data_IF_444439837740
#
_entry.id   IF_444439837740
#
_cell.length_a   1.000
_cell.length_b   1.000
_cell.length_c   1.000
_cell.angle_alpha   90.00
_cell.angle_beta   90.00
_cell.angle_gamma   90.00
#
_symmetry.space_group_name_H-M   'P 1'
#
loop_
_entity.id
_entity.type
_entity.pdbx_description
1 polymer ?
#
# COMPACT_ATOMS: atom_id res chain seq x y z
N UNK A 1 -0.44 1.99 8.33
CA UNK A 1 -0.04 2.79 6.84
C UNK A 1 -0.06 4.44 7.44
N UNK A 2 -0.81 4.62 8.34
CA UNK A 2 -0.99 5.75 9.17
C UNK A 2 -1.62 6.81 8.55
N UNK A 3 -1.75 6.48 7.16
CA UNK A 3 -2.53 7.07 5.80
C UNK A 3 -3.52 8.14 6.28
N UNK A 4 -4.19 9.16 6.21
CA UNK A 4 -5.64 9.61 6.32
C UNK A 4 -6.67 9.34 5.32
N UNK A 5 -7.60 8.76 5.86
CA UNK A 5 -8.70 8.83 5.04
C UNK A 5 -9.53 10.07 4.46
N UNK A 6 -9.24 10.50 3.17
CA UNK A 6 -9.93 11.70 2.51
C UNK A 6 -11.21 11.33 1.93
N UNK A 7 -11.93 10.13 1.77
CA UNK A 7 -13.07 9.64 1.26
C UNK A 7 -13.40 8.63 1.87
N UNK A 8 -14.42 8.11 1.77
CA UNK A 8 -15.09 6.73 1.95
C UNK A 8 -16.40 6.36 1.78
N UNK A 9 -16.87 4.96 1.16
CA UNK A 9 -17.86 4.73 0.60
C UNK A 9 -18.05 3.35 1.07
N UNK A 10 -18.44 3.23 2.25
CA UNK A 10 -18.52 1.28 2.89
C UNK A 10 -18.97 0.75 1.70
N UNK A 11 -17.86 -0.56 1.65
CA UNK A 11 -18.61 -1.75 1.04
C UNK A 11 -18.02 -1.35 -0.47
N UNK A 12 -17.76 -0.37 -0.64
CA UNK A 12 -17.17 -0.10 -2.24
C UNK A 12 -15.95 0.58 -2.24
N UNK A 13 -15.37 1.89 -1.71
CA UNK A 13 -13.82 2.27 -1.53
C UNK A 13 -13.73 3.12 -0.57
N UNK A 14 -11.98 2.83 -0.22
CA UNK A 14 -11.26 4.24 1.00
C UNK A 14 -10.80 4.61 -0.22
N UNK A 15 -10.38 5.94 0.20
CA UNK A 15 -9.45 6.87 -0.17
C UNK A 15 -8.31 7.60 0.20
N UNK A 16 -7.39 7.31 0.17
CA UNK A 16 -5.95 7.80 1.26
C UNK A 16 -5.69 8.97 0.37
N UNK A 17 -5.45 10.33 0.97
CA UNK A 17 -4.24 11.43 0.65
C UNK A 17 -3.35 11.25 1.08
N UNK A 18 -2.46 11.53 0.17
CA UNK A 18 -0.53 11.44 0.36
C UNK A 18 -0.35 12.75 -0.17
N UNK A 19 -0.99 14.23 -0.50
CA UNK A 19 -0.25 15.41 -0.51
C UNK A 19 -0.20 15.85 -1.62
N UNK A 20 0.39 14.89 -2.59
CA UNK A 20 0.79 14.28 -3.83
C UNK A 20 -0.03 13.73 -4.66
N UNK A 21 -1.14 13.70 -3.81
CA UNK A 21 -1.91 12.49 -4.90
C UNK A 21 -2.80 11.46 -3.85
N UNK A 22 -3.38 10.90 -4.48
CA UNK A 22 -4.31 9.66 -3.62
C UNK A 22 -3.90 8.23 -3.71
N UNK A 23 -4.00 7.71 -2.82
CA UNK A 23 -4.40 6.14 -3.04
C UNK A 23 -5.86 5.60 -2.66
N UNK A 24 -6.48 4.73 -4.05
CA UNK A 24 -7.82 4.35 -3.62
C UNK A 24 -7.73 2.96 -3.56
N UNK A 25 -8.06 2.45 -2.43
CA UNK A 25 -8.75 1.11 -2.50
C UNK A 25 -9.87 0.79 -2.65
N UNK A 26 -10.27 0.06 -3.54
CA UNK A 26 -11.59 -0.24 -4.27
C UNK A 26 -12.12 -1.80 -4.21
N UNK A 27 -13.15 -1.91 -3.52
CA UNK A 27 -13.69 -3.50 -3.66
C UNK A 27 -13.35 -4.30 -5.21
N UNK A 28 -12.75 -5.18 -5.30
CA UNK A 28 -13.04 -6.00 -6.68
C UNK A 28 -14.76 -6.11 -6.84
N UNK A 29 -14.72 -5.91 -8.32
CA UNK A 29 -15.23 -5.81 -8.93
C UNK A 29 -16.57 -5.17 -8.61
N UNK A 30 -16.08 -3.79 -7.78
CA UNK A 30 -17.09 -2.63 -7.43
C UNK A 30 -17.08 -1.52 -9.09
N UNK A 31 -16.08 -1.97 -9.69
CA UNK A 31 -15.92 -0.96 -11.14
C UNK A 31 -15.56 -2.13 -12.01
N UNK A 32 -16.11 -1.37 -13.56
CA UNK A 32 -15.74 -2.02 -14.86
C UNK A 32 -14.99 -2.56 -15.34
N UNK A 33 -14.04 -1.57 -14.90
CA UNK A 33 -12.52 -1.84 -15.81
C UNK A 33 -11.79 -3.23 -15.01
N UNK A 34 -10.52 -4.03 -16.06
CA UNK A 34 -10.13 -4.96 -16.02
C UNK A 34 -8.57 -4.80 -14.84
N UNK A 35 -9.68 -5.02 -12.93
CA UNK A 35 -8.46 -4.63 -12.29
C UNK A 35 -8.53 -6.32 -11.66
N UNK A 36 -8.18 -7.38 -12.84
CA UNK A 36 -8.58 -8.89 -12.54
C UNK A 36 -7.85 -9.13 -11.40
N UNK A 37 -6.49 -9.45 -11.02
CA UNK A 37 -5.97 -10.02 -10.04
C UNK A 37 -4.38 -9.53 -9.47
N UNK A 38 -4.54 -8.31 -9.94
CA UNK A 38 -2.87 -7.60 -9.27
C UNK A 38 -3.05 -5.88 -9.22
N UNK A 39 -3.28 -5.59 -7.77
CA UNK A 39 -2.71 -4.02 -7.36
C UNK A 39 -1.04 -4.05 -6.75
N UNK A 40 -0.45 -3.18 -7.65
CA UNK A 40 0.57 -3.31 -6.93
C UNK A 40 0.92 -1.68 -6.80
N UNK A 41 0.77 -1.29 -5.18
CA UNK A 41 1.45 -0.39 -4.68
C UNK A 41 2.63 0.34 -4.28
N UNK A 42 3.43 1.21 -4.84
CA UNK A 42 4.96 1.46 -4.39
C UNK A 42 4.66 2.55 -4.33
N UNK A 43 5.38 2.79 -3.04
CA UNK A 43 6.13 3.71 -1.88
C UNK A 43 7.23 3.85 -1.36
N UNK A 44 7.65 4.98 -1.52
CA UNK A 44 9.52 5.42 -1.10
C UNK A 44 9.28 5.78 0.19
N UNK A 45 9.93 5.33 1.10
CA UNK A 45 9.93 5.44 2.63
C UNK A 45 11.10 6.30 2.30
N UNK A 46 11.41 6.91 3.83
CA UNK A 46 12.98 7.75 3.93
C UNK A 46 13.68 6.59 5.01
N UNK A 47 13.19 5.77 5.71
CA UNK A 47 13.69 4.42 6.42
C UNK A 47 13.03 3.36 6.12
N UNK A 48 13.39 2.13 5.64
CA UNK A 48 12.48 0.92 5.22
C UNK A 48 12.98 0.43 6.41
N UNK A 49 13.88 0.18 7.67
CA UNK A 49 13.91 -0.70 8.43
C UNK A 49 12.90 0.00 9.64
N UNK A 50 12.42 1.02 9.62
CA UNK A 50 11.56 1.75 10.37
C UNK A 50 10.22 1.79 10.37
N UNK A 51 9.96 1.69 8.99
CA UNK A 51 8.70 1.53 8.11
C UNK A 51 8.29 -0.04 8.36
N UNK A 52 8.99 -0.89 7.99
CA UNK A 52 8.26 -2.28 8.59
C UNK A 52 8.45 -2.54 9.94
N UNK A 53 9.36 -1.88 10.89
CA UNK A 53 9.04 -2.22 12.00
C UNK A 53 7.78 -1.37 12.33
N UNK A 54 7.01 -0.48 11.99
CA UNK A 54 5.91 0.16 12.31
C UNK A 54 5.00 -0.31 11.75
N UNK A 55 4.81 -1.45 10.71
CA UNK A 55 3.85 -2.01 9.98
C UNK A 55 3.67 -3.27 10.56
N UNK A 56 4.83 -4.53 11.08
CA UNK A 56 4.92 -5.44 11.66
C UNK A 56 5.94 -6.48 10.49
N UNK A 57 6.48 -7.38 11.08
CA UNK A 57 6.91 -8.30 10.60
C UNK A 57 5.83 -9.44 9.96
N UNK A 58 4.87 -9.72 10.28
CA UNK A 58 3.70 -10.80 10.20
C UNK A 58 3.03 -10.45 8.34
N UNK A 59 3.39 -9.47 8.29
CA UNK A 59 3.20 -8.77 6.64
C UNK A 59 4.04 -9.04 5.58
N UNK A 60 5.42 -9.31 6.08
CA UNK A 60 7.12 -8.90 5.50
C UNK A 60 6.40 -10.39 4.57
N UNK A 61 6.41 -10.07 3.01
CA UNK A 61 6.77 -11.50 2.32
C UNK A 61 8.26 -11.53 1.91
N UNK A 62 8.72 -10.57 1.52
CA UNK A 62 10.02 -9.86 1.48
C UNK A 62 10.88 -8.90 1.24
N UNK A 63 12.54 -9.28 2.01
CA UNK A 63 12.76 -7.44 2.09
C UNK A 63 14.41 -8.17 1.69
N UNK A 64 14.85 -7.07 0.54
CA UNK A 64 16.25 -6.52 0.58
C UNK A 64 16.87 -5.62 0.95
N UNK A 65 18.25 -4.96 0.79
CA UNK A 65 18.63 -4.03 1.50
C UNK A 65 17.58 -2.22 1.18
N UNK A 66 17.46 -2.49 0.07
CA UNK A 66 16.82 -1.31 -0.29
C UNK A 66 15.19 -1.28 -0.37
N UNK A 67 15.02 -2.12 -0.40
CA UNK A 67 13.19 -2.34 -1.27
C UNK A 67 12.39 -3.50 -0.13
N UNK A 68 10.84 -3.23 0.47
CA UNK A 68 10.45 -4.55 1.12
C UNK A 68 9.27 -5.01 -0.01
N UNK A 69 8.49 -5.83 0.08
CA UNK A 69 7.34 -6.56 -0.12
C UNK A 69 6.39 -7.13 1.13
N UNK A 70 5.26 -6.11 1.02
CA UNK A 70 4.19 -6.63 2.10
C UNK A 70 2.67 -7.14 1.47
N UNK A 71 2.30 -8.01 2.26
CA UNK A 71 0.89 -8.14 1.95
C UNK A 71 -0.25 -7.07 2.80
N UNK A 72 -1.23 -6.52 2.10
CA UNK A 72 -1.84 -5.94 2.60
C UNK A 72 -3.21 -6.75 3.17
N UNK A 73 -4.25 -6.53 4.11
CA UNK A 73 -4.98 -8.06 4.56
C UNK A 73 -5.65 -8.27 3.69
N UNK A 74 -6.04 -7.84 2.43
CA UNK A 74 -6.63 -8.30 1.19
C UNK A 74 -5.60 -9.47 0.18
N UNK A 75 -4.18 -9.31 0.29
CA UNK A 75 -3.20 -10.00 -0.08
C UNK A 75 -2.79 -9.29 -1.23
N UNK A 76 -2.85 -7.77 -1.66
CA UNK A 76 -2.04 -6.88 -2.43
C UNK A 76 -0.69 -6.63 -1.81
N UNK A 77 0.59 -6.76 -2.84
CA UNK A 77 1.23 -6.49 -3.11
C UNK A 77 2.04 -4.90 -2.78
N UNK A 78 1.86 -4.75 -1.69
CA UNK A 78 2.91 -3.42 -1.43
C UNK A 78 4.17 -2.98 -1.23
N UNK A 79 4.90 -2.09 -2.53
CA UNK A 79 6.46 -2.44 -2.10
C UNK A 79 6.83 -0.91 -1.79
N UNK A 80 7.96 -1.51 -0.57
CA UNK A 80 8.25 0.06 -0.37
C UNK A 80 9.57 -0.19 -0.71
N UNK A 81 10.21 1.22 -1.76
CA UNK A 81 11.30 1.43 -1.53
C UNK A 81 12.12 2.72 -0.86
N UNK A 82 13.54 2.38 -0.07
CA UNK A 82 13.80 3.14 0.79
C UNK A 82 14.66 4.04 -0.16
N UNK A 83 14.37 5.42 -0.06
CA UNK A 83 14.98 6.61 -1.16
C UNK A 83 16.49 6.47 -0.88
N UNK A 84 17.49 7.16 -1.90
CA UNK A 84 18.61 7.11 -2.26
C UNK A 84 18.61 8.68 -1.55
N UNK A 85 19.33 8.66 -0.85
CA UNK A 85 19.93 10.24 -0.68
C UNK A 85 20.76 10.83 -1.52
#
# INVERSE_FOLDING_TARGET
MGLEVSDERVGHHAKFDTGAGFVCLERKGAESYPSKDKAVLFFEVPDLRSAIAAIGKDRLVQSEGTWAVLHDPEGHNILLLERSN
#
